data_IF_144331302349
#
_entry.id   IF_144331302349
#
_cell.length_a   1.000
_cell.length_b   1.000
_cell.length_c   1.000
_cell.angle_alpha   90.00
_cell.angle_beta   90.00
_cell.angle_gamma   90.00
#
_symmetry.space_group_name_H-M   'P 1'
#
loop_
_entity.id
_entity.type
_entity.pdbx_description
1 polymer ?
#
# COMPACT_ATOMS: atom_id res chain seq x y z
N UNK A 1 32.33 11.30 7.65
CA UNK A 1 31.55 10.87 8.05
C UNK A 1 30.03 10.69 6.97
N UNK A 2 30.28 9.32 6.67
CA UNK A 2 28.85 8.99 5.40
C UNK A 2 27.63 9.21 6.16
N UNK A 3 26.58 10.24 5.89
CA UNK A 3 25.61 10.87 5.93
C UNK A 3 24.80 9.31 5.32
N UNK A 4 23.64 8.65 5.98
CA UNK A 4 22.84 8.05 5.48
C UNK A 4 21.97 8.65 4.39
N UNK A 5 22.35 8.61 2.82
CA UNK A 5 21.49 8.86 2.11
C UNK A 5 20.40 7.56 2.06
N UNK A 6 19.50 7.60 2.96
CA UNK A 6 17.78 7.36 2.85
C UNK A 6 17.11 8.93 2.23
N UNK A 7 16.59 8.57 0.97
CA UNK A 7 15.79 9.50 0.28
C UNK A 7 14.56 9.84 2.09
N UNK A 8 14.80 10.39 2.53
CA UNK A 8 13.57 11.01 3.65
C UNK A 8 12.43 11.56 2.75
N UNK A 9 12.52 12.04 1.98
CA UNK A 9 11.49 12.63 0.69
C UNK A 9 9.98 11.66 0.50
N UNK A 10 10.55 10.48 0.39
CA UNK A 10 9.70 9.49 0.25
C UNK A 10 9.03 8.87 1.32
N UNK A 11 9.24 8.70 2.63
CA UNK A 11 8.80 8.15 4.04
C UNK A 11 8.25 9.69 4.10
N UNK A 12 8.18 10.98 4.34
CA UNK A 12 7.99 12.18 4.80
C UNK A 12 7.17 12.45 3.69
N UNK A 13 7.11 12.32 1.99
CA UNK A 13 5.92 12.91 1.52
C UNK A 13 4.44 10.92 1.93
N UNK A 14 5.00 9.85 2.20
CA UNK A 14 4.15 8.72 2.19
C UNK A 14 3.30 8.95 3.56
N UNK A 15 4.18 9.47 4.64
CA UNK A 15 3.61 10.01 5.88
C UNK A 15 2.64 11.23 5.87
N UNK A 16 2.60 12.04 4.99
CA UNK A 16 2.29 13.65 4.76
C UNK A 16 0.35 13.23 4.22
N UNK A 17 0.98 12.11 2.91
CA UNK A 17 -0.27 11.91 2.28
C UNK A 17 -1.18 10.57 2.65
N UNK A 18 -0.67 10.24 3.76
CA UNK A 18 -1.67 8.91 4.77
C UNK A 18 -1.61 7.25 3.80
N UNK A 19 -0.47 7.66 3.22
CA UNK A 19 0.30 5.91 2.43
C UNK A 19 1.07 5.20 3.08
N UNK A 20 1.06 5.70 4.79
CA UNK A 20 1.81 5.00 5.40
C UNK A 20 1.84 4.23 6.69
N UNK A 21 2.10 3.40 6.56
CA UNK A 21 2.01 1.76 7.72
C UNK A 21 3.04 1.98 8.71
N UNK A 22 2.63 2.54 10.40
CA UNK A 22 3.79 2.39 11.41
C UNK A 22 3.82 1.37 11.89
N UNK A 23 2.49 0.10 11.79
CA UNK A 23 2.06 -1.15 12.32
C UNK A 23 1.53 -1.75 11.64
N UNK A 24 1.55 -3.02 10.75
CA UNK A 24 0.71 -3.64 9.93
C UNK A 24 -0.68 -3.89 10.98
N UNK A 25 -1.88 -2.88 10.44
CA UNK A 25 -3.00 -3.62 10.80
C UNK A 25 -4.19 -3.04 9.90
N UNK A 26 -5.01 -4.14 9.68
CA UNK A 26 -5.47 -4.53 8.40
C UNK A 26 -6.63 -3.61 8.27
N UNK A 27 -7.24 -3.11 9.50
CA UNK A 27 -8.27 -1.99 8.98
C UNK A 27 -7.77 -0.68 8.74
N UNK A 28 -6.80 -0.48 9.33
CA UNK A 28 -5.71 0.41 9.26
C UNK A 28 -5.21 0.34 7.48
N UNK A 29 -4.76 -0.50 6.70
CA UNK A 29 -4.80 -0.59 5.66
C UNK A 29 -5.82 -0.08 4.78
N UNK A 30 -6.81 -1.16 4.61
CA UNK A 30 -8.27 -0.65 4.32
C UNK A 30 -8.52 0.45 4.32
N UNK A 31 -8.52 1.42 5.39
CA UNK A 31 -8.81 2.94 5.12
C UNK A 31 -7.63 3.38 4.60
N UNK A 32 -6.49 3.44 4.54
CA UNK A 32 -5.51 3.77 3.81
C UNK A 32 -5.92 3.70 2.15
N UNK A 33 -5.72 2.21 1.91
CA UNK A 33 -6.69 2.10 0.59
C UNK A 33 -7.79 2.79 0.11
N UNK A 34 -8.62 2.61 1.00
CA UNK A 34 -10.45 3.16 0.72
C UNK A 34 -9.93 4.80 0.32
N UNK A 35 -9.36 5.43 1.40
CA UNK A 35 -9.28 7.03 0.60
C UNK A 35 -8.80 7.24 -0.25
N UNK A 36 -7.42 6.20 -0.92
CA UNK A 36 -6.30 6.85 -2.16
C UNK A 36 -7.77 5.96 -3.30
N UNK A 37 -8.63 5.37 -3.08
CA UNK A 37 -9.29 4.81 -4.33
C UNK A 37 -10.68 6.10 -4.31
N UNK A 38 -10.87 6.04 -3.21
CA UNK A 38 -12.14 7.51 -2.72
C UNK A 38 -11.33 8.83 -3.68
N UNK A 39 -10.50 8.93 -3.73
CA UNK A 39 -10.03 9.88 -4.58
C UNK A 39 -9.57 9.67 -6.31
N UNK A 40 -10.22 8.54 -6.66
CA UNK A 40 -9.94 8.04 -8.04
C UNK A 40 -9.09 8.01 -8.65
N UNK A 41 -7.97 7.30 -7.75
CA UNK A 41 -6.34 7.03 -7.95
C UNK A 41 -6.55 5.37 -8.47
N UNK A 42 -6.55 4.92 -9.86
CA UNK A 42 -6.47 3.83 -10.65
C UNK A 42 -5.08 2.95 -10.13
N UNK A 43 -4.11 4.07 -9.28
CA UNK A 43 -2.98 3.35 -8.79
C UNK A 43 -2.59 4.09 -7.15
N UNK A 44 -2.81 2.74 -6.24
CA UNK A 44 -2.51 2.88 -4.97
C UNK A 44 -1.64 1.99 -4.32
N UNK A 45 -0.97 2.95 -3.33
CA UNK A 45 0.27 2.51 -2.60
C UNK A 45 0.50 2.78 -1.22
N UNK A 46 1.03 1.60 -0.65
CA UNK A 46 1.55 1.28 0.52
C UNK A 46 2.63 1.20 1.12
N UNK A 47 3.59 2.21 1.74
CA UNK A 47 4.38 1.98 2.62
C UNK A 47 4.55 1.43 3.95
N UNK A 48 5.50 0.80 4.35
CA UNK A 48 5.59 0.27 5.68
C UNK A 48 7.00 0.84 6.21
N UNK A 49 7.10 0.89 7.63
CA UNK A 49 8.07 1.29 8.28
C UNK A 49 9.52 0.71 8.41
N UNK A 50 9.43 -0.75 7.80
CA UNK A 50 10.63 -1.51 7.87
C UNK A 50 9.73 -2.75 6.98
N UNK A 51 10.74 -4.09 7.07
CA UNK A 51 11.10 -5.01 5.96
C UNK A 51 9.68 -6.06 7.06
N UNK A 52 9.70 -6.09 8.40
CA UNK A 52 9.10 -6.95 9.12
C UNK A 52 7.66 -6.61 8.65
N UNK A 53 7.10 -5.46 8.92
CA UNK A 53 5.71 -5.02 8.41
C UNK A 53 5.18 -5.18 7.20
N UNK A 54 6.44 -5.06 5.87
CA UNK A 54 6.34 -5.24 4.83
C UNK A 54 6.19 -6.38 4.68
N UNK A 55 6.56 -7.42 4.90
CA UNK A 55 6.20 -8.83 5.24
C UNK A 55 4.93 -9.64 5.61
N UNK A 56 4.27 -8.50 6.47
CA UNK A 56 3.22 -8.99 7.37
C UNK A 56 2.13 -8.90 6.18
N UNK A 57 2.52 -7.72 5.66
CA UNK A 57 1.59 -6.53 5.08
C UNK A 57 1.13 -7.40 3.40
N UNK A 58 2.35 -8.58 2.78
CA UNK A 58 2.79 -9.29 1.74
C UNK A 58 1.69 -10.55 2.21
N UNK A 59 2.33 -10.93 3.17
CA UNK A 59 1.44 -12.40 3.28
C UNK A 59 -0.07 -12.59 3.68
N UNK A 60 -0.34 -10.91 4.28
CA UNK A 60 -1.40 -10.88 4.59
C UNK A 60 -2.85 -10.17 2.94
N UNK A 61 -2.01 -10.17 2.01
CA UNK A 61 -2.86 -9.43 0.93
C UNK A 61 -2.85 -11.19 0.34
N UNK A 62 -2.11 -12.09 0.39
CA UNK A 62 -2.26 -13.47 -0.03
C UNK A 62 -3.16 -14.24 0.40
N UNK A 63 -3.41 -13.97 1.86
CA UNK A 63 -4.55 -14.82 2.97
C UNK A 63 -5.71 -13.68 2.96
N UNK A 64 -5.82 -12.73 2.94
CA UNK A 64 -6.90 -11.88 2.68
C UNK A 64 -7.54 -11.26 0.98
N UNK A 65 -7.27 -11.91 0.15
CA UNK A 65 -6.80 -11.68 -1.78
C UNK A 65 -8.52 -11.24 -1.54
N UNK A 66 -9.71 -12.01 -1.16
CA UNK A 66 -11.20 -11.42 -1.10
C UNK A 66 -11.49 -10.15 -0.72
N UNK A 67 -10.75 -9.85 0.60
CA UNK A 67 -11.17 -9.14 1.16
C UNK A 67 -10.40 -7.06 0.12
N UNK A 68 -9.70 -7.65 0.02
CA UNK A 68 -8.76 -6.64 -0.61
C UNK A 68 -9.54 -6.71 -2.45
N UNK A 69 -9.75 -7.61 -2.65
CA UNK A 69 -10.44 -7.89 -4.05
C UNK A 69 -11.70 -7.16 -4.01
N UNK A 70 -12.77 -7.51 -2.42
CA UNK A 70 -14.25 -6.52 -2.85
C UNK A 70 -13.84 -4.97 -2.26
N UNK A 71 -12.79 -4.75 -1.79
CA UNK A 71 -12.32 -2.77 -1.35
C UNK A 71 -12.18 -2.61 -3.17
N UNK A 72 -11.40 -3.07 -3.78
CA UNK A 72 -11.26 -2.49 -4.93
C UNK A 72 -12.42 -2.38 -5.77
N UNK A 73 -12.85 -3.61 -6.32
CA UNK A 73 -14.21 -3.49 -6.85
C UNK A 73 -14.86 -2.40 -6.64
N UNK A 74 -15.06 -1.46 -5.32
CA UNK A 74 -16.19 -0.72 -5.10
C UNK A 74 -15.58 0.61 -5.87
N UNK A 75 -14.80 0.73 -6.24
CA UNK A 75 -14.27 1.67 -6.31
C UNK A 75 -13.48 1.84 -8.00
N UNK A 76 -13.47 0.86 -8.92
CA UNK A 76 -12.08 0.78 -9.95
C UNK A 76 -13.64 0.17 -11.03
N UNK A 77 -13.84 1.43 -12.40
CA UNK A 77 -15.03 1.15 -12.85
C UNK A 77 -14.10 -0.50 -13.69
N UNK A 78 -15.14 -1.09 -14.21
CA UNK A 78 -14.66 -2.10 -14.97
C UNK A 78 -14.25 -3.65 -14.40
N UNK A 79 -13.99 -3.19 -13.15
CA UNK A 79 -12.81 -4.21 -12.18
C UNK A 79 -13.00 -5.50 -12.71
N UNK A 80 -12.07 -6.34 -12.55
CA UNK A 80 -12.01 -7.86 -13.16
C UNK A 80 -10.89 -8.21 -11.56
N UNK A 81 -10.20 -7.49 -11.36
CA UNK A 81 -9.18 -8.40 -10.45
C UNK A 81 -7.96 -6.94 -9.98
N UNK A 82 -7.21 -7.15 -8.92
CA UNK A 82 -6.10 -6.43 -8.75
C UNK A 82 -5.17 -7.28 -9.08
N UNK A 83 -4.00 -6.24 -9.45
CA UNK A 83 -2.19 -6.74 -9.57
C UNK A 83 -1.77 -5.86 -8.28
N UNK A 84 -0.70 -6.62 -8.06
CA UNK A 84 0.10 -5.72 -7.20
C UNK A 84 1.79 -5.51 -7.47
N UNK A 85 2.75 -4.95 -6.92
CA UNK A 85 3.99 -4.89 -7.44
C UNK A 85 4.45 -4.52 -6.03
N UNK A 86 5.48 -5.54 -5.44
CA UNK A 86 5.78 -5.71 -4.04
C UNK A 86 7.60 -4.69 -4.22
N UNK A 87 7.76 -3.74 -3.36
CA UNK A 87 9.14 -2.95 -3.26
C UNK A 87 9.73 -3.53 -2.57
N UNK A 88 10.99 -4.54 -1.67
CA UNK A 88 11.18 -4.61 -0.66
C UNK A 88 12.60 -3.36 -0.27
N UNK A 89 12.58 -2.83 -1.04
CA UNK A 89 14.08 -1.75 -1.21
C UNK A 89 13.66 -0.88 -0.75
N UNK A 90 12.11 -0.43 -0.54
CA UNK A 90 11.07 0.98 -0.44
C UNK A 90 10.26 0.54 0.53
N UNK A 91 10.18 -0.71 1.10
CA UNK A 91 8.81 -1.30 1.86
C UNK A 91 7.85 -1.17 0.79
N UNK A 92 7.77 -0.91 0.19
CA UNK A 92 6.00 -0.22 -0.06
C UNK A 92 5.47 -1.53 -1.15
N UNK A 93 4.01 -1.32 -1.56
CA UNK A 93 3.21 -2.03 -2.21
C UNK A 93 2.86 -1.23 -3.01
N UNK A 94 2.64 -1.24 -4.28
CA UNK A 94 1.85 -0.53 -5.22
C UNK A 94 0.36 -1.62 -5.86
N UNK A 95 -0.26 -1.58 -6.13
CA UNK A 95 -1.80 -2.11 -6.47
C UNK A 95 -2.04 -1.42 -7.84
N UNK A 96 -2.55 -1.91 -8.71
CA UNK A 96 -3.29 -1.49 -9.37
C UNK A 96 -4.44 -1.88 -10.43
N UNK A 97 -4.99 -1.51 -10.90
CA UNK A 97 -6.08 -1.81 -11.68
C UNK A 97 -5.63 -2.31 -13.18
N UNK A 98 -6.44 -3.92 -13.47
CA UNK A 98 -5.66 -4.32 -14.83
C UNK A 98 -5.93 -3.87 -15.87
#
# INVERSE_FOLDING_TARGET
MDFPKCSDSSLLYSKLHGYYLDKFDQAGLENILEKQLAQGNTTVAVQTVNSEEYNILVKSIDNNKEIYHNLFSRFWTNYSDFNYTASLESNTITFTHP
#
